data_IF_229499131435
#
_entry.id   IF_229499131435
#
_cell.length_a   1.000
_cell.length_b   1.000
_cell.length_c   1.000
_cell.angle_alpha   90.00
_cell.angle_beta   90.00
_cell.angle_gamma   90.00
#
_symmetry.space_group_name_H-M   'P 1'
#
loop_
_entity.id
_entity.type
_entity.pdbx_description
1 polymer ?
#
# COMPACT_ATOMS: atom_id res chain seq x y z
N UNK A 1 10.88 5.37 35.51
CA UNK A 1 9.56 6.20 35.33
C UNK A 1 9.45 6.50 33.11
N UNK A 2 8.46 5.96 32.55
CA UNK A 2 8.38 6.20 31.40
C UNK A 2 7.71 6.92 30.95
N UNK A 3 8.24 8.59 31.14
CA UNK A 3 6.88 9.63 31.03
C UNK A 3 6.27 9.14 30.04
N UNK A 4 4.73 9.39 30.03
CA UNK A 4 3.92 9.43 29.32
C UNK A 4 4.39 9.75 27.82
N UNK A 5 4.19 9.40 26.36
CA UNK A 5 4.27 9.67 25.32
C UNK A 5 3.23 11.46 25.12
N UNK A 6 4.16 12.43 25.02
CA UNK A 6 3.92 13.89 24.99
C UNK A 6 2.32 13.74 23.62
N UNK A 7 1.03 13.88 23.42
CA UNK A 7 0.35 13.97 22.44
C UNK A 7 1.22 14.38 21.48
N UNK A 8 1.02 13.64 20.07
CA UNK A 8 1.52 14.65 19.14
C UNK A 8 1.09 15.65 18.40
N UNK A 9 1.81 16.96 18.06
CA UNK A 9 1.37 18.15 17.87
C UNK A 9 1.14 18.24 15.79
N UNK A 10 1.65 17.80 15.32
CA UNK A 10 1.58 17.08 13.44
C UNK A 10 1.51 15.95 12.79
N UNK A 11 1.10 16.20 11.93
CA UNK A 11 0.87 15.20 10.88
C UNK A 11 2.07 14.34 10.30
N UNK A 12 3.28 15.23 10.47
CA UNK A 12 4.55 14.42 10.30
C UNK A 12 4.98 13.77 11.56
N UNK A 13 4.66 13.94 12.79
CA UNK A 13 4.87 13.72 14.19
C UNK A 13 4.34 12.81 14.62
N UNK A 14 3.18 12.15 13.63
CA UNK A 14 2.48 10.87 14.06
C UNK A 14 3.40 9.74 12.92
N UNK A 15 3.90 10.48 11.58
CA UNK A 15 4.70 9.75 10.86
C UNK A 15 5.78 8.72 11.51
N UNK A 16 6.71 9.78 12.08
CA UNK A 16 7.96 9.52 12.76
C UNK A 16 7.63 8.92 13.85
N UNK A 17 6.92 9.09 14.72
CA UNK A 17 6.77 7.94 16.04
C UNK A 17 6.37 6.47 15.47
N UNK A 18 5.33 6.39 14.34
CA UNK A 18 5.37 5.34 13.82
C UNK A 18 6.30 4.74 12.82
N UNK A 19 7.38 5.09 12.70
CA UNK A 19 8.62 4.95 12.16
C UNK A 19 9.39 4.48 13.33
N UNK A 20 9.88 5.31 14.06
CA UNK A 20 10.63 4.98 15.13
C UNK A 20 10.14 3.74 15.82
N UNK A 21 8.92 3.51 16.10
CA UNK A 21 8.30 2.63 17.10
C UNK A 21 8.69 1.04 16.24
N UNK A 22 7.73 1.44 14.70
CA UNK A 22 8.40 0.08 13.68
C UNK A 22 9.47 -0.49 13.71
N UNK A 23 10.77 0.68 13.56
CA UNK A 23 11.75 0.17 13.68
C UNK A 23 12.43 -0.65 15.03
N UNK A 24 12.18 0.10 15.94
CA UNK A 24 12.46 -0.50 17.50
C UNK A 24 11.95 -1.97 17.49
N UNK A 25 10.70 -2.64 16.54
CA UNK A 25 10.24 -3.52 16.91
C UNK A 25 10.66 -4.69 15.74
N UNK A 26 11.92 -4.19 14.71
CA UNK A 26 12.58 -5.04 13.88
C UNK A 26 12.00 -4.96 12.59
N UNK A 27 11.36 -3.74 12.75
CA UNK A 27 10.94 -3.92 11.04
C UNK A 27 12.49 -3.08 10.21
N UNK A 28 12.10 -2.50 9.22
CA UNK A 28 13.29 -2.17 7.64
C UNK A 28 11.92 -1.26 7.56
N UNK A 29 12.21 0.38 7.97
CA UNK A 29 11.79 1.51 7.32
C UNK A 29 12.18 1.63 6.18
N UNK A 30 11.26 1.53 5.38
CA UNK A 30 11.69 2.01 3.76
C UNK A 30 10.82 3.20 3.23
N UNK A 31 11.60 3.66 2.24
CA UNK A 31 11.03 4.75 1.42
C UNK A 31 9.72 4.51 0.57
N UNK A 32 8.61 4.86 0.22
CA UNK A 32 7.64 4.83 -0.68
C UNK A 32 7.93 4.33 -2.14
N UNK A 33 7.01 3.77 -2.14
CA UNK A 33 6.90 3.12 -3.77
C UNK A 33 7.11 4.75 -4.69
N UNK A 34 7.91 4.69 -5.68
CA UNK A 34 7.92 5.65 -6.47
C UNK A 34 6.83 5.51 -7.86
N UNK A 35 5.77 4.98 -7.19
CA UNK A 35 4.78 4.81 -8.68
C UNK A 35 3.14 4.79 -8.22
N UNK A 36 2.04 5.74 -8.92
CA UNK A 36 1.25 5.46 -8.54
C UNK A 36 -0.06 4.14 -7.65
N UNK A 37 -0.27 4.21 -6.98
CA UNK A 37 -0.35 3.18 -6.27
C UNK A 37 -1.96 3.56 -5.98
N UNK A 38 -3.04 2.74 -5.58
CA UNK A 38 -4.49 2.78 -5.03
C UNK A 38 -4.52 2.93 -3.61
N UNK A 39 -3.10 1.68 -2.83
CA UNK A 39 -3.25 1.73 -1.22
C UNK A 39 -1.47 1.18 -1.00
N UNK A 40 -1.02 0.98 0.07
CA UNK A 40 -0.17 0.67 0.44
C UNK A 40 0.49 -0.51 0.19
N UNK A 41 -0.50 -1.39 0.15
CA UNK A 41 -0.83 -2.82 -0.05
C UNK A 41 -0.18 -3.29 -1.79
N UNK A 42 -0.36 -1.63 -2.31
CA UNK A 42 -0.05 -2.28 -3.85
C UNK A 42 1.49 -2.12 -3.86
N UNK A 43 2.47 -1.95 -2.83
CA UNK A 43 3.89 -1.47 -2.79
C UNK A 43 4.80 -3.19 -3.15
N UNK A 44 5.60 -3.14 -3.60
CA UNK A 44 6.11 -4.45 -4.12
C UNK A 44 6.53 -4.83 -2.64
N UNK A 45 7.44 -4.22 -1.78
CA UNK A 45 7.56 -4.78 -0.15
C UNK A 45 6.14 -5.34 0.61
N UNK A 46 5.03 -5.21 0.17
CA UNK A 46 3.53 -6.54 0.54
C UNK A 46 2.91 -6.78 -0.53
N UNK A 47 2.75 -6.71 -1.24
CA UNK A 47 2.44 -7.58 -2.84
C UNK A 47 2.86 -8.98 -2.53
N UNK A 48 4.17 -8.43 -3.28
CA UNK A 48 5.32 -9.80 -3.62
C UNK A 48 5.78 -10.19 -2.61
N UNK A 49 6.40 -9.38 -1.44
CA UNK A 49 7.02 -10.03 -0.17
C UNK A 49 5.56 -11.02 1.00
N UNK A 50 4.80 -10.86 0.80
CA UNK A 50 3.57 -12.02 1.09
C UNK A 50 3.82 -13.35 0.30
N UNK A 51 4.51 -13.09 -0.72
CA UNK A 51 4.64 -14.52 -1.21
C UNK A 51 5.90 -14.95 -0.45
N UNK A 52 5.69 -16.54 -0.95
CA UNK A 52 6.84 -17.36 -0.91
C UNK A 52 7.18 -17.60 0.73
N UNK A 53 8.56 -18.04 0.97
CA UNK A 53 9.07 -18.92 2.30
C UNK A 53 9.82 -17.63 2.96
N UNK A 54 10.71 -16.86 2.55
CA UNK A 54 11.55 -15.85 3.15
C UNK A 54 10.35 -14.91 4.11
N UNK A 55 11.20 -15.13 5.36
CA UNK A 55 10.96 -14.25 6.43
C UNK A 55 11.31 -12.17 5.93
N UNK A 56 10.01 -11.59 6.55
CA UNK A 56 10.35 -10.52 6.19
C UNK A 56 9.64 -9.03 6.79
N UNK A 57 10.18 -8.08 7.59
CA UNK A 57 9.60 -7.16 8.09
C UNK A 57 9.88 -5.81 7.84
N UNK A 58 8.92 -5.24 7.50
CA UNK A 58 9.26 -3.90 6.57
C UNK A 58 7.91 -2.74 7.19
N UNK A 59 8.14 -1.58 7.27
CA UNK A 59 7.18 -0.31 7.42
C UNK A 59 7.93 0.54 6.48
N UNK A 60 6.02 1.61 6.16
CA UNK A 60 6.70 2.62 5.07
C UNK A 60 5.23 3.46 4.85
N UNK A 61 5.57 5.07 4.74
CA UNK A 61 4.88 5.45 4.17
C UNK A 61 3.89 5.24 2.77
N UNK A 62 3.24 5.26 2.24
CA UNK A 62 3.01 5.06 1.17
C UNK A 62 1.81 6.17 0.57
N UNK A 63 2.21 6.97 -0.32
CA UNK A 63 1.53 8.20 -1.32
C UNK A 63 0.57 6.95 -2.01
N UNK A 64 -1.29 7.24 -1.62
CA UNK A 64 -1.97 6.34 -2.46
C UNK A 64 -2.79 7.56 -3.25
N UNK A 65 -3.44 6.70 -4.04
CA UNK A 65 -4.16 7.22 -5.27
C UNK A 65 -5.43 6.58 -5.76
N UNK A 66 -6.60 7.56 -5.40
CA UNK A 66 -8.15 6.71 -5.36
C UNK A 66 -8.69 8.01 -7.00
N UNK A 67 -8.50 8.09 -7.58
CA UNK A 67 -9.24 9.11 -8.51
C UNK A 67 -10.62 9.50 -8.24
N UNK A 68 -11.38 8.42 -8.16
CA UNK A 68 -12.98 8.47 -7.73
C UNK A 68 -13.20 8.80 -6.84
N UNK A 69 -12.28 9.35 -5.66
CA UNK A 69 -12.66 10.04 -4.48
C UNK A 69 -12.57 11.18 -4.20
N UNK A 70 -11.69 12.08 -5.53
CA UNK A 70 -11.57 13.48 -5.94
C UNK A 70 -13.02 14.16 -5.02
N UNK A 71 -12.57 15.29 -4.42
CA UNK A 71 -13.45 16.03 -4.09
C UNK A 71 -13.29 17.91 -4.16
N UNK A 72 -12.26 18.28 -5.01
CA UNK A 72 -11.95 19.15 -5.01
C UNK A 72 -11.01 20.14 -3.84
N UNK A 73 -11.20 19.32 -2.74
CA UNK A 73 -10.30 20.02 -1.73
C UNK A 73 -11.19 20.15 -0.81
N UNK A 74 -12.93 20.13 -1.23
CA UNK A 74 -13.87 20.34 -0.01
C UNK A 74 -14.18 19.85 0.96
N UNK A 75 -14.03 18.55 0.49
CA UNK A 75 -14.79 17.26 1.50
C UNK A 75 -13.44 17.36 2.79
N UNK A 76 -14.08 17.48 4.43
CA UNK A 76 -13.53 17.83 5.54
C UNK A 76 -12.77 15.88 5.53
N UNK A 77 -12.32 14.71 4.76
CA UNK A 77 -11.81 13.88 4.90
C UNK A 77 -11.76 12.87 4.03
N UNK A 78 -12.10 13.36 3.20
CA UNK A 78 -12.27 12.60 1.18
C UNK A 78 -11.68 13.00 0.70
N UNK A 79 -10.52 12.46 -0.02
CA UNK A 79 -8.87 13.12 -0.95
C UNK A 79 -8.76 12.00 -1.72
N UNK A 80 -8.49 12.48 -2.80
CA UNK A 80 -8.10 11.51 -4.37
C UNK A 80 -6.51 11.07 -4.10
N UNK A 81 -5.69 11.96 -3.20
CA UNK A 81 -4.19 11.64 -2.74
C UNK A 81 -4.04 11.49 -0.76
N UNK A 82 -3.88 10.82 -0.95
CA UNK A 82 -3.67 10.68 1.07
C UNK A 82 -2.59 9.65 1.19
N UNK A 83 -2.27 9.34 2.25
CA UNK A 83 -1.20 8.83 2.76
C UNK A 83 -1.68 7.56 3.75
N UNK A 84 -1.01 6.35 3.13
CA UNK A 84 -1.16 5.03 4.38
C UNK A 84 -0.29 4.59 4.80
N UNK A 85 0.05 4.82 6.59
CA UNK A 85 1.17 3.86 6.77
C UNK A 85 1.36 2.27 6.72
N UNK A 86 2.64 1.70 6.28
CA UNK A 86 1.99 0.13 5.99
C UNK A 86 3.11 -0.56 6.69
N UNK A 87 2.77 -1.41 6.92
CA UNK A 87 3.42 -2.73 8.28
C UNK A 87 2.84 -3.75 7.32
N UNK A 88 3.99 -5.21 7.07
CA UNK A 88 4.05 -6.17 6.33
C UNK A 88 5.14 -7.35 7.08
N UNK A 89 4.53 -8.12 7.98
CA UNK A 89 5.66 -8.85 8.96
C UNK A 89 5.15 -10.68 8.62
N UNK A 90 5.84 -11.25 8.32
CA UNK A 90 6.09 -12.05 7.47
C UNK A 90 7.26 -13.69 8.22
N UNK A 91 7.00 -14.52 8.67
CA UNK A 91 5.01 -15.04 9.65
C UNK A 91 4.82 -13.88 10.08
N UNK A 92 3.48 -13.76 10.78
CA UNK A 92 2.71 -13.00 11.45
C UNK A 92 3.28 -13.54 12.79
N UNK A 93 3.85 -13.01 13.61
CA UNK A 93 3.79 -12.67 15.13
C UNK A 93 2.75 -13.44 15.69
N UNK A 94 2.93 -14.11 16.83
CA UNK A 94 1.32 -14.06 17.52
C UNK A 94 0.66 -13.08 18.70
N UNK A 95 1.62 -12.14 18.71
CA UNK A 95 1.09 -10.77 19.06
C UNK A 95 1.17 -9.77 18.36
N UNK A 96 0.81 -10.00 16.89
CA UNK A 96 0.60 -8.58 16.40
C UNK A 96 -0.73 -7.53 16.70
N UNK A 97 -1.50 -8.43 17.46
CA UNK A 97 -2.42 -7.34 17.55
C UNK A 97 -2.14 -6.31 19.11
N UNK A 98 -1.41 -6.56 19.37
CA UNK A 98 -0.54 -6.06 20.59
C UNK A 98 0.35 -4.98 20.68
N UNK A 99 0.89 -5.52 19.20
CA UNK A 99 2.43 -4.86 18.89
C UNK A 99 1.16 -3.71 18.04
N UNK A 100 0.46 -3.99 17.10
CA UNK A 100 -0.28 -2.89 16.81
C UNK A 100 -0.88 -2.15 18.24
N UNK A 101 -1.34 -2.17 18.97
CA UNK A 101 -2.01 -1.49 19.98
C UNK A 101 -0.69 -0.45 20.59
N UNK A 102 0.22 -1.16 20.44
CA UNK A 102 1.80 -0.03 21.49
C UNK A 102 1.75 0.65 20.27
N UNK A 103 1.28 0.41 19.03
CA UNK A 103 1.89 1.57 17.66
C UNK A 103 0.83 3.16 17.70
N UNK A 104 -0.40 2.21 18.81
CA UNK A 104 -1.59 3.82 18.55
C UNK A 104 -1.26 4.40 20.02
N UNK A 105 -0.60 3.56 20.83
CA UNK A 105 -0.02 4.67 22.33
C UNK A 105 1.02 5.21 21.70
N UNK A 106 1.95 4.87 21.56
CA UNK A 106 3.29 5.76 20.67
C UNK A 106 3.08 6.93 20.36
N UNK A 107 1.42 7.37 19.10
CA UNK A 107 1.31 7.73 18.83
C UNK A 107 0.23 8.95 19.62
N UNK A 108 -0.07 8.59 20.62
CA UNK A 108 -0.78 9.18 21.76
C UNK A 108 -2.09 8.85 22.28
N UNK A 109 -2.71 7.47 21.28
CA UNK A 109 -4.23 6.62 21.63
C UNK A 109 -3.79 6.09 22.48
N UNK A 110 -4.40 5.96 23.94
CA UNK A 110 -3.99 4.96 25.12
C UNK A 110 -5.47 4.78 25.09
N UNK A 111 -5.27 3.29 24.89
CA UNK A 111 -6.18 2.14 24.45
C UNK A 111 -7.03 1.57 25.99
N UNK A 112 -6.85 2.18 27.10
CA UNK A 112 -7.32 1.92 28.41
C UNK A 112 -8.66 3.61 28.27
N UNK A 113 -8.32 4.45 27.59
CA UNK A 113 -9.26 5.52 27.76
C UNK A 113 -10.15 5.74 26.47
N UNK A 114 -9.84 5.09 25.34
CA UNK A 114 -10.52 4.47 24.14
C UNK A 114 -11.20 2.95 23.62
N UNK A 115 -12.42 3.11 23.20
CA UNK A 115 -12.57 2.17 22.99
C UNK A 115 -12.40 2.04 21.22
N UNK A 116 -11.22 0.77 21.29
CA UNK A 116 -10.91 0.25 20.66
C UNK A 116 -11.55 -1.11 20.05
N UNK A 117 -12.21 -1.21 18.74
CA UNK A 117 -12.85 -2.58 18.32
C UNK A 117 -11.95 -2.74 17.15
N UNK A 118 -12.01 -4.49 17.54
CA UNK A 118 -11.60 -5.37 15.98
C UNK A 118 -13.20 -5.97 15.48
N UNK A 119 -13.46 -5.21 14.37
CA UNK A 119 -14.46 -5.90 13.49
C UNK A 119 -14.20 -6.68 12.46
N UNK A 120 -14.68 -8.04 12.43
CA UNK A 120 -14.83 -8.51 11.60
C UNK A 120 -14.61 -8.27 10.49
N UNK A 121 -13.82 -8.40 9.33
CA UNK A 121 -13.90 -8.34 8.09
C UNK A 121 -12.42 -8.32 7.10
N UNK A 122 -13.38 -9.23 6.01
CA UNK A 122 -12.65 -10.22 5.28
C UNK A 122 -12.01 -9.52 4.06
N UNK A 123 -10.84 -8.53 3.88
CA UNK A 123 -10.03 -8.25 2.90
C UNK A 123 -10.09 -9.34 1.76
N UNK A 124 -10.68 -8.08 0.47
CA UNK A 124 -10.06 -8.15 -0.70
C UNK A 124 -9.24 -7.52 -1.85
N UNK A 125 -8.44 -7.76 -2.62
CA UNK A 125 -8.35 -6.45 -3.68
C UNK A 125 -8.28 -7.49 -4.77
N UNK A 126 -9.91 -7.47 -5.83
CA UNK A 126 -9.92 -7.83 -6.80
C UNK A 126 -9.15 -7.97 -8.08
N UNK A 127 -8.33 -6.72 -8.31
CA UNK A 127 -7.07 -6.21 -9.12
C UNK A 127 -6.00 -6.94 -8.79
N UNK A 128 -5.56 -7.29 -8.14
CA UNK A 128 -4.41 -8.18 -6.97
C UNK A 128 -4.86 -9.65 -6.92
N UNK A 129 -6.06 -10.08 -6.95
CA UNK A 129 -6.21 -11.42 -7.04
C UNK A 129 -5.72 -11.70 -5.56
N UNK A 130 -5.86 -10.55 -4.32
CA UNK A 130 -5.68 -11.00 -3.03
C UNK A 130 -6.56 -10.68 -2.36
N UNK A 131 -6.52 -12.21 -1.05
CA UNK A 131 -7.80 -11.71 0.30
C UNK A 131 -6.91 -11.91 1.49
N UNK A 132 -7.36 -11.68 2.35
CA UNK A 132 -7.04 -12.49 3.72
C UNK A 132 -8.08 -12.16 4.77
N UNK A 133 -7.68 -12.81 6.08
CA UNK A 133 -8.64 -12.49 7.30
C UNK A 133 -8.23 -11.09 7.93
N UNK A 134 -9.50 -10.65 8.65
CA UNK A 134 -8.84 -9.67 9.51
C UNK A 134 -9.92 -8.61 10.34
N UNK A 135 -9.72 -7.57 10.27
CA UNK A 135 -10.41 -6.94 11.08
C UNK A 135 -10.24 -4.94 10.38
N UNK A 136 -11.32 -4.76 10.00
CA UNK A 136 -11.42 -3.10 10.51
C UNK A 136 -10.99 -2.62 12.22
N UNK A 137 -9.83 -2.05 12.53
CA UNK A 137 -9.74 -1.52 14.17
C UNK A 137 -10.60 0.18 13.96
N UNK A 138 -11.72 0.39 14.53
CA UNK A 138 -12.26 1.25 14.56
C UNK A 138 -11.91 1.74 16.50
N UNK A 139 -11.69 3.25 16.31
CA UNK A 139 -11.06 4.49 17.49
C UNK A 139 -12.48 4.96 18.05
N UNK A 140 -13.26 4.98 18.61
CA UNK A 140 -14.31 5.52 19.09
C UNK A 140 -15.50 5.81 18.15
N UNK A 141 -15.51 4.80 17.34
CA UNK A 141 -16.38 4.73 16.26
C UNK A 141 -15.95 5.07 14.97
N UNK A 142 -14.82 5.07 15.08
CA UNK A 142 -14.02 5.92 13.53
C UNK A 142 -13.01 4.60 13.09
N UNK A 143 -13.41 3.90 11.95
CA UNK A 143 -12.44 3.21 11.66
C UNK A 143 -10.92 4.06 11.29
N UNK A 144 -9.95 3.73 11.62
CA UNK A 144 -8.48 3.91 11.66
C UNK A 144 -7.39 3.51 11.22
N UNK A 145 -7.59 2.25 11.03
CA UNK A 145 -6.46 0.90 10.10
C UNK A 145 -7.24 0.05 9.76
N UNK A 146 -7.07 -1.25 8.87
CA UNK A 146 -7.16 -2.44 8.44
C UNK A 146 -5.73 -3.32 8.91
N UNK A 147 -6.25 -4.21 9.32
CA UNK A 147 -5.71 -5.35 9.98
C UNK A 147 -5.68 -6.53 9.32
N UNK A 148 -4.69 -7.09 8.39
CA UNK A 148 -5.14 -8.40 7.33
C UNK A 148 -4.11 -9.52 7.91
N UNK A 149 -4.60 -10.51 7.65
CA UNK A 149 -3.43 -11.88 7.71
C UNK A 149 -3.71 -12.03 5.90
N UNK A 150 -2.72 -12.39 5.53
CA UNK A 150 -2.69 -12.82 4.19
C UNK A 150 -3.28 -14.21 3.47
N UNK A 151 -4.35 -14.43 2.85
CA UNK A 151 -4.36 -16.22 2.70
C UNK A 151 -3.92 -16.06 1.46
N UNK A 152 -4.00 -15.10 0.40
CA UNK A 152 -3.64 -15.74 -1.00
C UNK A 152 -3.45 -14.18 -1.65
N UNK A 153 -2.36 -14.41 -2.55
CA UNK A 153 -2.01 -12.79 -3.43
C UNK A 153 -1.51 -13.84 -5.03
N UNK A 154 -2.17 -13.06 -5.62
CA UNK A 154 -2.15 -13.33 -7.34
C UNK A 154 -2.74 -14.68 -7.32
N UNK A 155 -2.95 -15.25 -6.99
CA UNK A 155 -3.55 -16.97 -6.90
C UNK A 155 -2.76 -17.98 -6.00
N UNK A 156 -1.62 -17.56 -5.20
CA UNK A 156 -1.03 -18.07 -4.73
C UNK A 156 -1.07 -18.01 -3.36
N UNK A 157 -1.19 -18.97 -2.51
CA UNK A 157 -1.22 -19.54 -0.88
C UNK A 157 0.09 -18.79 -0.62
N UNK A 158 -0.38 -18.02 0.93
CA UNK A 158 0.84 -16.87 1.73
C UNK A 158 1.10 -17.85 2.66
N UNK A 159 2.56 -18.28 2.51
CA UNK A 159 3.13 -19.56 3.56
C UNK A 159 4.23 -19.26 3.52
N UNK A 160 4.59 -19.19 5.01
CA UNK A 160 3.94 -18.31 6.37
C UNK A 160 3.14 -17.49 5.60
N UNK A 161 1.93 -17.22 6.34
CA UNK A 161 0.52 -16.18 6.66
C UNK A 161 1.54 -15.00 7.18
N UNK A 162 1.51 -14.11 6.72
CA UNK A 162 1.97 -12.71 7.18
C UNK A 162 1.09 -11.81 7.61
N UNK A 163 0.80 -11.01 8.25
CA UNK A 163 0.54 -10.24 9.19
C UNK A 163 0.31 -8.78 8.45
N UNK A 164 -0.53 -7.92 8.01
CA UNK A 164 -0.46 -6.61 7.36
C UNK A 164 -1.19 -5.66 8.27
N UNK A 165 -0.28 -4.31 8.02
CA UNK A 165 -1.47 -3.31 9.15
C UNK A 165 -1.59 -2.22 8.25
N UNK A 166 -2.38 -0.92 7.88
CA UNK A 166 -3.00 -0.17 6.86
C UNK A 166 -3.39 0.74 7.86
N UNK A 167 -2.85 1.77 8.25
CA UNK A 167 -3.42 3.15 9.07
C UNK A 167 -3.85 3.69 7.90
N UNK A 168 -5.02 4.23 8.04
CA UNK A 168 -5.54 5.89 7.14
C UNK A 168 -4.51 6.96 8.00
N UNK A 169 -3.83 7.57 7.66
CA UNK A 169 -2.83 8.50 8.42
C UNK A 169 -3.54 9.72 8.70
N UNK A 170 -4.10 10.56 7.32
CA UNK A 170 -5.33 11.59 7.92
C UNK A 170 -5.93 11.37 9.10
N UNK A 171 -6.54 10.32 8.57
CA UNK A 171 -8.36 9.82 10.01
C UNK A 171 -7.35 9.92 11.23
N UNK A 172 -6.38 8.65 11.17
CA UNK A 172 -6.07 8.61 12.57
C UNK A 172 -4.92 10.20 13.27
N UNK A 173 -4.65 10.90 12.06
CA UNK A 173 -4.32 12.23 12.65
C UNK A 173 -5.01 13.28 12.86
N UNK A 174 -6.34 13.13 12.16
CA UNK A 174 -7.66 14.44 12.34
C UNK A 174 -8.22 13.63 14.09
N UNK A 175 -8.19 12.67 14.17
CA UNK A 175 -8.37 12.31 15.33
C UNK A 175 -7.53 12.27 16.50
N UNK A 176 -6.19 12.30 16.49
CA UNK A 176 -4.72 12.38 17.63
C UNK A 176 -5.14 14.16 17.98
N UNK A 177 -4.75 14.45 16.60
CA UNK A 177 -5.12 16.48 16.39
C UNK A 177 -6.04 17.09 17.13
N UNK A 178 -7.18 16.13 17.10
CA UNK A 178 -8.69 17.31 17.37
C UNK A 178 -9.20 18.17 16.15
N UNK A 179 -9.31 18.06 14.95
CA UNK A 179 -9.49 18.54 13.89
C UNK A 179 -10.32 17.87 13.24
N UNK A 180 -11.49 18.87 12.83
CA UNK A 180 -12.46 18.17 12.02
C UNK A 180 -12.36 18.39 10.55
N UNK A 181 -11.68 18.95 9.80
CA UNK A 181 -11.64 19.06 8.54
C UNK A 181 -9.81 19.31 8.36
N UNK A 182 -9.68 17.90 7.46
CA UNK A 182 -8.26 17.54 7.31
C UNK A 182 -7.13 18.62 6.78
N UNK A 183 -7.92 19.68 5.70
CA UNK A 183 -6.96 20.93 5.21
C UNK A 183 -6.42 21.37 6.45
N UNK A 184 -7.20 21.59 7.48
CA UNK A 184 -6.79 22.41 8.78
C UNK A 184 -5.71 21.80 9.81
N UNK A 185 -5.51 20.50 9.29
CA UNK A 185 -4.65 19.45 10.17
C UNK A 185 -2.81 20.40 10.21
N UNK A 186 -2.14 20.67 11.40
CA UNK A 186 -1.26 20.84 11.24
C UNK A 186 -0.09 19.97 10.43
N UNK A 187 0.32 20.55 10.01
CA UNK A 187 1.54 19.33 8.71
C UNK A 187 3.12 18.99 9.74
N UNK A 188 3.59 20.39 9.85
CA UNK A 188 4.48 20.36 10.51
C UNK A 188 4.68 20.86 12.09
N UNK A 189 5.46 20.88 12.89
CA UNK A 189 5.31 21.70 14.48
C UNK A 189 4.57 23.38 14.12
N UNK A 190 3.59 23.39 15.10
CA UNK A 190 2.80 24.86 14.98
C UNK A 190 3.73 26.05 15.33
N UNK A 191 4.83 24.96 16.24
CA UNK A 191 5.85 26.80 16.63
C UNK A 191 7.38 26.42 16.01
N UNK A 192 6.84 25.60 14.51
CA UNK A 192 8.39 26.09 13.53
C UNK A 192 8.74 27.51 13.33
N UNK A 193 9.59 27.77 12.60
CA UNK A 193 9.37 29.48 12.37
C UNK A 193 8.70 29.60 10.85
N UNK A 194 8.13 28.02 10.16
CA UNK A 194 7.50 28.35 8.98
C UNK A 194 6.04 27.26 9.42
N UNK A 195 5.30 27.62 10.46
CA UNK A 195 4.12 26.27 10.51
C UNK A 195 3.47 26.21 9.19
N UNK A 196 3.01 25.24 9.05
CA UNK A 196 2.41 24.60 7.56
C UNK A 196 1.45 23.73 7.76
N UNK A 197 0.10 23.80 7.44
CA UNK A 197 -1.17 22.99 7.66
C UNK A 197 -1.11 21.98 6.05
N UNK A 198 -1.60 21.02 6.43
CA UNK A 198 -1.89 20.26 5.65
C UNK A 198 -2.66 21.03 4.18
N UNK A 199 -3.31 21.83 4.33
CA UNK A 199 -4.21 22.53 3.19
C UNK A 199 -2.96 23.25 2.39
N UNK A 200 -1.81 23.54 3.51
CA UNK A 200 -1.07 24.61 2.19
C UNK A 200 -0.21 23.62 1.62
N UNK A 201 0.17 22.55 2.04
CA UNK A 201 0.76 21.59 1.56
C UNK A 201 -0.22 21.08 0.21
N UNK A 202 -1.40 20.15 0.11
CA UNK A 202 -2.00 19.82 -0.63
C UNK A 202 -3.49 19.99 -1.27
N UNK A 203 -3.61 21.34 -0.56
CA UNK A 203 -5.21 21.77 -1.29
C UNK A 203 -5.26 22.22 -2.66
N UNK A 204 -4.19 22.86 -3.34
CA UNK A 204 -3.81 23.15 -4.43
C UNK A 204 -4.08 21.78 -5.62
N UNK A 205 -3.15 20.96 -5.03
CA UNK A 205 -2.86 19.26 -5.41
C UNK A 205 -4.23 18.97 -5.68
N UNK A 206 -4.94 18.73 -4.69
CA UNK A 206 -5.95 18.03 -4.40
C UNK A 206 -7.05 18.80 -5.60
N UNK A 207 -7.50 19.36 -5.46
CA UNK A 207 -8.26 20.68 -6.31
C UNK A 207 -7.97 20.62 -8.15
N UNK A 208 -6.53 20.53 -8.38
CA UNK A 208 -6.25 20.48 -9.64
C UNK A 208 -6.04 19.05 -10.17
N UNK A 209 -5.28 18.10 -9.36
CA UNK A 209 -5.76 16.62 -9.53
C UNK A 209 -7.62 15.94 -9.66
N UNK A 210 -8.23 16.75 -9.32
CA UNK A 210 -10.08 16.20 -8.99
C UNK A 210 -10.16 16.99 -10.36
N UNK A 211 -10.03 17.49 -11.10
CA UNK A 211 -10.29 17.97 -12.39
C UNK A 211 -9.73 17.95 -13.13
N UNK A 212 -7.96 17.04 -13.07
CA UNK A 212 -7.58 16.32 -14.04
C UNK A 212 -8.19 14.72 -14.26
N UNK A 213 -8.77 14.27 -13.40
CA UNK A 213 -9.11 13.25 -13.02
C UNK A 213 -10.59 12.98 -13.62
N UNK A 214 -11.37 14.02 -13.30
CA UNK A 214 -13.06 14.08 -13.90
C UNK A 214 -13.25 14.76 -15.17
N UNK A 215 -12.19 15.63 -15.21
CA UNK A 215 -12.83 16.74 -16.59
C UNK A 215 -11.84 16.76 -17.67
N UNK A 216 -10.64 16.38 -17.76
CA UNK A 216 -9.43 17.20 -18.45
C UNK A 216 -8.82 15.93 -19.21
N UNK A 217 -8.71 15.06 -18.00
CA UNK A 217 -7.75 13.65 -19.12
C UNK A 217 -8.41 13.11 -20.06
N UNK A 218 -7.32 13.08 -21.16
CA UNK A 218 -7.81 12.31 -22.34
C UNK A 218 -7.92 11.12 -22.19
N UNK A 219 -8.96 10.87 -22.44
CA UNK A 219 -9.44 9.16 -22.46
C UNK A 219 -8.91 8.47 -23.58
N UNK A 220 -8.62 8.50 -25.04
CA UNK A 220 -8.10 8.10 -25.60
C UNK A 220 -6.68 7.66 -25.34
N UNK A 221 -5.65 8.90 -24.87
CA UNK A 221 -4.81 8.27 -24.41
C UNK A 221 -4.48 7.52 -23.51
N UNK A 222 -5.40 7.82 -22.16
CA UNK A 222 -5.53 6.77 -20.99
C UNK A 222 -5.88 5.48 -21.67
N UNK A 223 -6.43 4.90 -22.29
CA UNK A 223 -6.62 3.70 -22.99
C UNK A 223 -5.68 3.17 -23.48
N UNK A 224 -5.01 4.15 -24.45
CA UNK A 224 -3.94 3.53 -24.71
C UNK A 224 -2.44 3.44 -24.33
N UNK A 225 -2.42 3.87 -23.43
CA UNK A 225 -1.21 3.76 -22.23
C UNK A 225 -1.71 2.52 -21.44
N UNK A 226 -2.85 1.88 -20.92
CA UNK A 226 -3.51 1.00 -20.36
C UNK A 226 -3.06 -0.17 -21.54
N UNK A 227 -3.49 -0.51 -23.02
CA UNK A 227 -2.66 -0.76 -23.64
C UNK A 227 -1.59 -1.37 -23.64
N UNK A 228 -0.60 -0.19 -23.61
CA UNK A 228 0.71 -0.37 -23.88
C UNK A 228 1.53 -0.95 -22.84
N UNK A 229 1.05 -0.21 -21.09
CA UNK A 229 1.34 -1.09 -19.99
C UNK A 229 1.23 -2.66 -19.96
N UNK A 230 -0.11 -3.17 -20.43
CA UNK A 230 -0.49 -4.30 -20.29
C UNK A 230 0.42 -5.58 -21.54
N UNK A 231 0.85 -4.86 -22.46
CA UNK A 231 1.58 -5.27 -23.71
C UNK A 231 3.03 -5.50 -23.22
N UNK A 232 3.55 -4.53 -22.62
CA UNK A 232 4.79 -4.30 -21.76
C UNK A 232 4.97 -5.26 -20.85
N UNK A 233 4.09 -5.46 -19.51
CA UNK A 233 3.91 -6.44 -18.64
C UNK A 233 4.56 -7.60 -19.42
N UNK A 234 3.64 -7.94 -20.68
CA UNK A 234 3.43 -9.38 -20.84
C UNK A 234 4.85 -9.59 -21.43
N UNK A 235 5.10 -8.92 -22.63
CA UNK A 235 6.92 -8.76 -23.44
C UNK A 235 7.58 -8.79 -21.99
N UNK A 236 7.46 -8.14 -21.18
CA UNK A 236 8.91 -8.50 -19.88
C UNK A 236 9.07 -9.93 -19.57
N UNK A 237 7.44 -10.35 -19.36
CA UNK A 237 7.26 -11.54 -18.46
C UNK A 237 8.29 -12.84 -19.46
N UNK A 238 7.36 -12.10 -20.77
CA UNK A 238 7.79 -13.60 -22.06
C UNK A 238 9.32 -13.24 -22.74
N UNK A 239 10.11 -12.66 -22.18
CA UNK A 239 11.63 -12.23 -22.84
C UNK A 239 12.14 -13.09 -21.60
N UNK A 240 12.76 -14.24 -23.15
CA UNK A 240 14.36 -14.88 -22.33
C UNK A 240 15.42 -14.41 -22.11
N UNK A 241 15.92 -13.84 -20.60
CA UNK A 241 17.20 -13.77 -20.38
C UNK A 241 17.87 -14.54 -19.64
N UNK A 242 18.97 -14.83 -19.73
CA UNK A 242 20.15 -15.46 -18.85
C UNK A 242 21.37 -14.62 -18.39
N UNK A 243 21.93 -14.78 -17.06
CA UNK A 243 23.04 -14.27 -16.50
C UNK A 243 24.34 -14.60 -16.99
N UNK A 244 25.10 -14.32 -16.90
CA UNK A 244 26.95 -14.44 -17.55
C UNK A 244 26.99 -16.20 -17.12
N UNK A 245 26.45 -16.48 -16.20
CA UNK A 245 26.33 -17.97 -16.11
C UNK A 245 25.39 -19.09 -16.34
N UNK A 246 24.63 -18.50 -17.11
CA UNK A 246 23.65 -19.64 -17.88
C UNK A 246 22.13 -19.62 -17.36
N UNK A 247 22.04 -18.92 -16.39
CA UNK A 247 21.05 -18.58 -15.10
C UNK A 247 19.55 -18.19 -16.14
N UNK A 248 18.29 -18.52 -15.56
CA UNK A 248 17.38 -17.37 -16.28
C UNK A 248 17.13 -16.66 -15.15
N UNK A 249 17.28 -15.24 -15.81
CA UNK A 249 16.90 -14.00 -15.14
C UNK A 249 15.22 -13.76 -15.25
N UNK A 250 14.45 -13.61 -14.30
CA UNK A 250 13.16 -13.37 -14.26
C UNK A 250 13.27 -11.69 -13.63
N UNK A 251 12.33 -11.18 -14.73
CA UNK A 251 12.55 -9.55 -14.37
C UNK A 251 10.86 -9.44 -13.69
N UNK A 252 10.61 -10.19 -12.18
CA UNK A 252 9.44 -9.73 -11.60
C UNK A 252 8.52 -8.11 -11.22
N UNK A 253 10.06 -7.64 -10.66
CA UNK A 253 9.36 -6.26 -10.60
C UNK A 253 9.49 -5.00 -11.83
N UNK A 254 10.31 -5.09 -12.89
CA UNK A 254 9.72 -4.36 -14.24
C UNK A 254 8.72 -4.80 -14.44
N UNK A 255 8.06 -5.94 -14.59
CA UNK A 255 6.80 -6.32 -14.96
C UNK A 255 5.21 -5.67 -13.83
N UNK A 256 6.17 -6.35 -12.59
CA UNK A 256 5.17 -5.77 -11.82
C UNK A 256 4.92 -4.01 -12.00
N UNK A 257 5.84 -3.32 -11.80
CA UNK A 257 5.82 -2.19 -12.49
C UNK A 257 4.38 -1.89 -13.66
N UNK A 258 4.92 -2.06 -14.80
CA UNK A 258 4.01 -2.24 -15.80
C UNK A 258 2.19 -2.49 -15.27
N UNK A 259 2.07 -3.79 -14.48
CA UNK A 259 0.84 -3.94 -14.02
C UNK A 259 -0.04 -2.58 -13.27
N UNK A 260 1.20 -2.07 -12.31
CA UNK A 260 0.79 -1.08 -11.71
C UNK A 260 0.60 0.52 -12.09
N UNK A 261 1.34 0.25 -13.11
CA UNK A 261 0.54 1.11 -14.30
C UNK A 261 -1.01 1.33 -14.86
N UNK A 262 -0.70 -0.08 -15.36
CA UNK A 262 -2.19 -0.70 -16.07
C UNK A 262 -3.85 0.03 -14.82
N UNK A 263 -3.03 -0.91 -13.52
CA UNK A 263 -4.00 -0.59 -12.45
C UNK A 263 -4.22 1.08 -12.32
N UNK A 264 -3.31 1.79 -12.14
CA UNK A 264 -3.70 3.41 -11.97
C UNK A 264 -4.96 3.76 -13.29
N UNK A 265 -4.49 3.46 -14.35
CA UNK A 265 -4.47 4.07 -16.25
C UNK A 265 -6.22 4.01 -15.23
N UNK A 266 -6.29 2.29 -15.25
CA UNK A 266 -8.37 1.94 -15.17
C UNK A 266 -8.92 2.68 -13.83
N UNK A 267 -8.14 3.08 -13.09
CA UNK A 267 -8.78 4.17 -12.02
C UNK A 267 -9.26 4.94 -12.36
N UNK A 268 -7.87 5.87 -13.40
CA UNK A 268 -8.78 7.13 -13.70
C UNK A 268 -9.60 7.08 -14.49
N UNK A 269 -9.97 5.94 -15.74
CA UNK A 269 -10.76 5.77 -16.67
C UNK A 269 -12.02 5.41 -15.58
N UNK A 270 -11.83 4.83 -15.02
CA UNK A 270 -13.58 4.26 -14.58
C UNK A 270 -13.75 6.14 -13.67
N UNK A 271 -12.63 7.25 -13.11
CA UNK A 271 -12.80 8.14 -12.41
C UNK A 271 -13.25 9.07 -14.15
N UNK A 272 -13.18 9.18 -15.15
CA UNK A 272 -13.80 9.79 -15.88
C UNK A 272 -15.02 9.29 -16.71
N UNK A 273 -15.49 7.97 -16.27
CA UNK A 273 -16.79 7.27 -16.64
C UNK A 273 -17.23 7.24 -17.47
N UNK A 274 -15.88 6.42 -18.17
CA UNK A 274 -15.81 6.40 -19.82
C UNK A 274 -15.70 4.79 -19.48
N UNK A 275 -15.78 4.17 -18.70
CA UNK A 275 -16.23 2.46 -18.35
C UNK A 275 -17.23 2.46 -18.08
N UNK A 276 -17.95 1.25 -18.62
CA UNK A 276 -19.33 0.64 -18.07
C UNK A 276 -19.16 -0.15 -17.65
N UNK A 277 -20.09 -0.06 -16.61
CA UNK A 277 -20.19 -1.64 -15.53
C UNK A 277 -19.71 -2.37 -15.49
N UNK A 278 -19.99 -3.06 -17.54
CA UNK A 278 -19.71 -4.50 -17.46
C UNK A 278 -17.71 -4.39 -18.00
N UNK A 279 -17.79 -3.38 -18.46
CA UNK A 279 -16.39 -3.15 -18.81
C UNK A 279 -15.61 -3.22 -17.45
N UNK A 280 -15.59 -2.70 -16.47
CA UNK A 280 -14.71 -2.65 -15.30
C UNK A 280 -14.60 -3.71 -14.76
N UNK A 281 -15.70 -4.78 -14.94
CA UNK A 281 -15.47 -6.39 -14.59
C UNK A 281 -14.23 -6.89 -15.60
N UNK A 282 -14.27 -6.28 -16.79
CA UNK A 282 -13.33 -6.98 -17.79
C UNK A 282 -11.99 -6.19 -17.42
N UNK A 283 -11.60 -4.99 -17.29
CA UNK A 283 -10.55 -4.22 -16.89
C UNK A 283 -9.98 -4.76 -15.52
N UNK A 284 -10.65 -5.12 -14.44
CA UNK A 284 -10.11 -5.90 -13.28
C UNK A 284 -10.00 -7.04 -13.76
N UNK A 285 -10.27 -7.84 -14.54
CA UNK A 285 -9.99 -9.11 -14.19
C UNK A 285 -8.92 -9.64 -15.73
N UNK A 286 -8.27 -8.13 -16.56
CA UNK A 286 -7.02 -7.82 -17.17
C UNK A 286 -6.24 -7.42 -15.95
N UNK A 287 -6.31 -6.66 -15.41
CA UNK A 287 -5.35 -6.65 -14.48
C UNK A 287 -4.85 -7.56 -13.22
N UNK A 288 -5.98 -8.17 -13.21
CA UNK A 288 -6.06 -9.19 -11.86
C UNK A 288 -4.81 -10.40 -12.80
N UNK A 289 -5.08 -10.57 -14.26
CA UNK A 289 -4.26 -11.78 -14.68
C UNK A 289 -2.93 -11.33 -15.05
N UNK A 290 -2.50 -9.67 -14.98
CA UNK A 290 -0.79 -9.33 -15.11
C UNK A 290 -0.39 -9.65 -13.79
N UNK A 291 -1.59 -9.09 -12.55
CA UNK A 291 -0.45 -9.38 -11.22
C UNK A 291 -0.65 -10.76 -11.07
N UNK A 292 -1.34 -11.68 -11.64
CA UNK A 292 -1.13 -13.00 -11.04
C UNK A 292 0.08 -13.39 -12.21
N UNK A 293 0.59 -13.07 -13.31
CA UNK A 293 1.77 -13.30 -14.02
C UNK A 293 2.57 -13.04 -13.26
N UNK A 294 2.81 -11.57 -12.63
CA UNK A 294 3.79 -11.25 -11.59
C UNK A 294 4.10 -11.84 -10.59
N UNK A 295 2.81 -12.40 -10.06
CA UNK A 295 3.03 -12.88 -8.95
C UNK A 295 3.66 -14.59 -9.18
N UNK A 296 3.73 -15.16 -10.31
CA UNK A 296 4.21 -16.08 -10.99
C UNK A 296 5.59 -16.17 -11.27
N UNK A 297 5.84 -15.17 -11.56
CA UNK A 297 7.41 -14.96 -11.97
C UNK A 297 7.74 -14.27 -10.47
N UNK A 298 7.44 -13.89 -9.51
CA UNK A 298 8.24 -13.76 -8.55
C UNK A 298 8.80 -14.90 -7.44
N UNK A 299 7.67 -15.10 -7.66
CA UNK A 299 7.90 -16.97 -6.67
C UNK A 299 8.98 -17.58 -7.27
N UNK A 300 9.24 -17.55 -8.34
CA UNK A 300 10.40 -18.44 -8.81
C UNK A 300 11.46 -17.50 -9.05
N UNK A 301 11.69 -16.45 -8.28
CA UNK A 301 13.07 -15.97 -7.39
C UNK A 301 13.38 -16.15 -6.58
N UNK A 302 14.84 -15.78 -6.51
CA UNK A 302 15.28 -16.24 -5.29
C UNK A 302 14.61 -15.69 -4.15
N UNK A 303 14.20 -14.38 -4.35
CA UNK A 303 13.32 -13.44 -3.40
C UNK A 303 12.16 -13.84 -2.67
N UNK A 304 11.52 -14.73 -3.88
CA UNK A 304 10.48 -15.45 -4.19
C UNK A 304 10.60 -16.88 -2.87
N UNK A 305 11.95 -16.75 -2.97
CA UNK A 305 12.01 -18.43 -2.08
C UNK A 305 12.37 -19.89 -2.61
N UNK A 306 12.89 -19.50 -4.15
CA UNK A 306 13.18 -20.16 -5.26
C UNK A 306 14.56 -20.51 -4.48
N UNK A 307 15.03 -21.95 -3.94
CA UNK A 307 16.26 -22.36 -4.08
C UNK A 307 17.11 -22.03 -5.20
N UNK A 308 18.68 -21.23 -5.41
CA UNK A 308 19.50 -21.55 -6.16
C UNK A 308 19.78 -23.34 -6.64
N UNK A 309 19.46 -23.11 -7.77
CA UNK A 309 19.87 -24.64 -8.25
C UNK A 309 21.16 -25.30 -7.88
N UNK A 310 20.78 -26.43 -7.27
CA UNK A 310 22.19 -26.77 -7.35
C UNK A 310 22.29 -27.54 -8.30
N UNK A 311 23.13 -26.12 -9.23
CA UNK A 311 23.28 -26.77 -10.53
C UNK A 311 24.56 -27.31 -10.90
N UNK A 312 24.56 -29.07 -10.89
CA UNK A 312 25.96 -29.15 -11.46
C UNK A 312 27.33 -28.94 -10.51
N UNK A 313 27.36 -29.65 -9.49
CA UNK A 313 28.58 -29.96 -9.21
C UNK A 313 29.16 -31.18 -9.06
N UNK A 314 28.96 -31.80 -10.35
CA UNK A 314 29.04 -33.29 -10.75
C UNK A 314 29.19 -33.71 -12.10
N UNK A 315 30.31 -33.58 -12.51
CA UNK A 315 31.16 -34.09 -13.65
C UNK A 315 32.56 -33.53 -13.91
N UNK A 316 33.20 -33.45 -12.58
CA UNK A 316 35.05 -33.17 -13.34
C UNK A 316 35.55 -34.12 -11.97
N UNK A 317 35.46 -35.30 -12.42
CA UNK A 317 36.59 -36.38 -11.68
C UNK A 317 37.13 -37.40 -12.54
#
# INVERSE_FOLDING_TARGET
MTQSPTTPRSFQEIILRLQSYWASRGCAVLQPYDMEVGAGTFHPATTLRALGSRAWAAAYVQPSRRPTDGRYGENPNRLQHYYQYQVLIKPSPPDLQELYLGSLRAIGIDDSLHDIRFVEDDWESPTLGAWGLGWEVWCDGMEVSQFTYFQQVGGHDCRPVSGELTYGLERLAMYVLGVDHVMDMPFNDPQSPIPLSYGDVFRQTEQEYSRWNFDVADTDMLFQHFRDAEAECDRILSTPLTDKAGRAIIMAHPAYDQCIKASHLFNLLDARGVISVTERQAYIGRVRALAKRCADAFVQTEAGGAQPDEAQAGDAA
#
